data_IF_188869547621
#
_entry.id   IF_188869547621
#
_cell.length_a   1.000
_cell.length_b   1.000
_cell.length_c   1.000
_cell.angle_alpha   90.00
_cell.angle_beta   90.00
_cell.angle_gamma   90.00
#
_symmetry.space_group_name_H-M   'P 1'
#
loop_
_entity.id
_entity.type
_entity.pdbx_description
1 polymer ?
#
# COMPACT_ATOMS: atom_id res chain seq x y z
N UNK A 1 -18.92 9.83 -13.60
CA UNK A 1 -17.90 8.50 -14.78
C UNK A 1 -17.52 7.80 -13.49
N UNK A 2 -17.73 6.48 -13.98
CA UNK A 2 -17.47 5.15 -12.74
C UNK A 2 -15.66 5.42 -13.23
N UNK A 3 -15.33 5.54 -11.95
CA UNK A 3 -13.72 4.80 -12.09
C UNK A 3 -13.92 3.60 -12.10
N UNK A 4 -13.60 3.04 -13.15
CA UNK A 4 -13.94 1.50 -13.19
C UNK A 4 -12.22 1.15 -12.74
N UNK A 5 -12.37 0.35 -11.39
CA UNK A 5 -11.66 -0.36 -11.02
C UNK A 5 -10.69 -1.69 -11.45
N UNK A 6 -10.06 -2.08 -11.62
CA UNK A 6 -9.73 -3.38 -12.15
C UNK A 6 -8.66 -4.03 -11.23
N UNK A 7 -8.70 -5.48 -11.61
CA UNK A 7 -8.11 -6.56 -11.42
C UNK A 7 -6.71 -6.70 -12.12
N UNK A 8 -5.60 -5.78 -11.89
CA UNK A 8 -4.53 -6.10 -12.92
C UNK A 8 -4.00 -7.73 -12.69
N UNK A 9 -2.81 -7.89 -13.78
CA UNK A 9 -2.05 -9.19 -13.69
C UNK A 9 -1.25 -9.06 -12.41
N UNK A 10 -0.79 -10.32 -12.04
CA UNK A 10 0.24 -10.83 -11.05
C UNK A 10 1.44 -9.60 -11.26
N UNK A 11 2.27 -9.90 -12.25
CA UNK A 11 3.24 -9.17 -12.66
C UNK A 11 3.37 -7.91 -12.33
N UNK A 12 1.80 -6.84 -12.69
CA UNK A 12 1.96 -5.86 -12.64
C UNK A 12 2.06 -5.21 -11.19
N UNK A 13 0.91 -6.44 -9.88
CA UNK A 13 0.81 -6.09 -9.17
C UNK A 13 2.36 -6.29 -8.03
N UNK A 14 3.58 -7.50 -9.12
CA UNK A 14 4.20 -7.33 -8.22
C UNK A 14 5.32 -5.82 -8.62
N UNK A 15 5.43 -5.85 -9.93
CA UNK A 15 6.12 -4.62 -10.13
C UNK A 15 5.99 -3.67 -9.11
N UNK A 16 4.36 -3.18 -9.07
CA UNK A 16 3.98 -2.21 -7.66
C UNK A 16 4.54 -2.61 -6.77
N UNK A 17 4.18 -3.50 -6.33
CA UNK A 17 5.19 -4.26 -4.64
C UNK A 17 6.02 -3.90 -4.50
N UNK A 18 7.08 -4.07 -5.07
CA UNK A 18 8.59 -4.35 -5.69
C UNK A 18 9.20 -2.35 -5.33
N UNK A 19 8.47 -2.29 -6.72
CA UNK A 19 8.96 -0.48 -6.55
C UNK A 19 8.57 0.44 -5.78
N UNK A 20 6.74 0.48 -5.55
CA UNK A 20 6.61 1.03 -5.12
C UNK A 20 6.34 0.97 -2.71
N UNK A 21 6.25 0.13 -2.52
CA UNK A 21 5.55 -0.81 -1.44
C UNK A 21 7.07 -0.85 -0.63
N UNK A 22 7.50 -1.80 -1.05
CA UNK A 22 8.80 -2.50 -0.45
C UNK A 22 9.97 -1.36 0.19
N UNK A 23 10.21 -0.10 -0.46
CA UNK A 23 10.93 0.74 -0.05
C UNK A 23 10.43 1.63 0.83
N UNK A 24 9.10 1.92 1.09
CA UNK A 24 8.74 2.63 1.77
C UNK A 24 8.77 1.86 3.34
N UNK A 25 8.01 0.50 3.02
CA UNK A 25 8.27 -0.22 4.04
C UNK A 25 9.40 -0.87 4.96
N UNK A 26 10.32 -0.86 4.34
CA UNK A 26 11.96 -1.13 4.97
C UNK A 26 12.26 0.41 5.16
N UNK A 27 11.76 1.41 4.96
CA UNK A 27 12.26 2.75 5.62
C UNK A 27 11.73 2.87 6.80
N UNK A 28 10.42 2.22 7.03
CA UNK A 28 9.39 2.17 8.44
C UNK A 28 10.15 1.50 9.28
N UNK A 29 10.20 0.31 8.81
CA UNK A 29 10.76 -0.59 9.81
C UNK A 29 12.13 -0.39 10.46
N UNK A 30 12.63 0.20 9.56
CA UNK A 30 14.31 1.10 10.29
C UNK A 30 14.57 1.98 11.23
N UNK A 31 13.04 2.66 11.24
CA UNK A 31 12.64 4.16 12.09
C UNK A 31 11.77 3.26 12.99
N UNK A 32 11.16 2.14 13.27
CA UNK A 32 9.92 1.75 14.03
C UNK A 32 10.15 0.10 14.88
N UNK A 33 10.82 -0.36 13.69
CA UNK A 33 11.15 -1.74 14.39
C UNK A 33 10.49 -2.30 13.15
N UNK A 34 10.33 -4.24 12.89
CA UNK A 34 10.37 -5.17 12.24
C UNK A 34 8.56 -5.12 12.15
N UNK A 35 7.75 -5.52 10.85
CA UNK A 35 6.64 -5.49 11.13
C UNK A 35 6.04 -6.70 9.86
N UNK A 36 4.69 -7.18 10.27
CA UNK A 36 3.94 -7.72 9.68
C UNK A 36 3.28 -7.21 8.82
N UNK A 37 3.12 -7.03 7.27
CA UNK A 37 1.97 -6.65 6.62
C UNK A 37 1.00 -7.47 5.96
N UNK A 38 0.06 -6.97 5.63
CA UNK A 38 -0.86 -7.56 4.90
C UNK A 38 -0.92 -6.47 3.42
N UNK A 39 -1.09 -6.96 2.28
CA UNK A 39 -0.83 -6.36 1.33
C UNK A 39 -2.12 -7.09 0.44
N UNK A 40 -3.65 -6.23 0.37
CA UNK A 40 -4.97 -6.36 -0.14
C UNK A 40 -4.94 -5.64 -1.46
N UNK A 41 -5.56 -6.18 -2.32
CA UNK A 41 -6.01 -5.60 -3.79
C UNK A 41 -7.53 -5.58 -3.77
N UNK A 42 -7.81 -3.94 -3.79
CA UNK A 42 -9.37 -3.74 -4.22
C UNK A 42 -9.51 -3.63 -5.23
N UNK A 43 -11.43 -4.02 -5.14
CA UNK A 43 -12.02 -3.38 -6.69
C UNK A 43 -12.93 -2.77 -5.53
N UNK A 44 -13.17 -1.67 -5.61
CA UNK A 44 -14.42 -0.77 -5.43
C UNK A 44 -14.26 -0.96 -3.77
N UNK A 45 -14.82 -1.82 -3.05
CA UNK A 45 -15.01 -2.08 -1.57
C UNK A 45 -14.45 -3.78 -0.90
N UNK A 46 -14.62 -4.28 -2.08
CA UNK A 46 -14.28 -6.20 -2.39
C UNK A 46 -12.51 -6.10 -2.13
N UNK A 47 -12.27 -6.72 -1.42
CA UNK A 47 -10.30 -7.58 -1.28
C UNK A 47 -10.93 -8.64 -2.53
N UNK A 48 -10.01 -8.39 -3.27
CA UNK A 48 -9.49 -9.37 -4.14
C UNK A 48 -8.66 -10.31 -4.14
N UNK A 49 -7.69 -9.80 -3.89
CA UNK A 49 -6.28 -11.11 -3.33
C UNK A 49 -5.57 -9.98 -2.19
N UNK A 50 -4.99 -11.28 -1.29
CA UNK A 50 -4.27 -10.78 -0.47
C UNK A 50 -3.01 -11.24 -0.28
N UNK A 51 -1.98 -10.83 0.34
CA UNK A 51 -0.55 -11.41 0.63
C UNK A 51 0.41 -10.87 1.83
N UNK A 52 1.02 -11.55 2.55
CA UNK A 52 1.53 -11.24 3.97
C UNK A 52 3.17 -11.18 3.03
N UNK A 53 3.21 -9.56 3.46
CA UNK A 53 4.33 -9.14 3.33
C UNK A 53 5.46 -9.72 4.22
N UNK A 54 6.40 -10.24 4.95
CA UNK A 54 7.13 -10.33 5.85
C UNK A 54 8.88 -10.23 5.35
N UNK A 55 9.73 -9.02 5.98
CA UNK A 55 10.79 -8.95 6.07
C UNK A 55 12.02 -9.41 6.33
N UNK A 56 11.24 -9.84 7.57
CA UNK A 56 12.19 -10.32 8.46
C UNK A 56 12.44 -11.60 8.62
N UNK A 57 13.75 -12.80 8.27
CA UNK A 57 14.10 -13.96 8.25
C UNK A 57 14.01 -14.80 9.83
N UNK A 58 13.03 -13.70 10.98
CA UNK A 58 12.83 -14.51 11.99
C UNK A 58 11.49 -14.15 12.26
N UNK A 59 11.08 -15.55 12.12
CA UNK A 59 9.68 -15.53 12.00
C UNK A 59 9.18 -15.49 13.59
N UNK A 60 8.34 -14.14 13.45
CA UNK A 60 7.82 -13.52 14.49
C UNK A 60 6.37 -13.94 14.52
N UNK A 61 6.11 -15.00 15.17
CA UNK A 61 4.65 -15.86 15.07
C UNK A 61 3.52 -15.52 15.52
N UNK A 62 3.63 -13.77 16.75
CA UNK A 62 2.54 -13.03 17.25
C UNK A 62 2.23 -12.32 16.47
N UNK A 63 2.29 -11.16 15.98
CA UNK A 63 1.68 -9.99 15.23
C UNK A 63 0.35 -10.00 14.51
N UNK A 64 -0.33 -9.64 14.79
CA UNK A 64 -1.36 -8.80 13.59
C UNK A 64 -0.73 -7.94 12.15
N UNK A 65 -1.10 -8.60 11.04
CA UNK A 65 -0.47 -7.83 10.03
C UNK A 65 -1.30 -6.87 9.62
N UNK A 66 -0.16 -5.96 9.21
CA UNK A 66 -0.41 -4.81 9.22
C UNK A 66 -1.05 -4.03 7.93
N UNK A 67 -2.43 -3.89 7.77
CA UNK A 67 -3.19 -3.57 6.35
C UNK A 67 -2.37 -2.60 5.43
N UNK A 68 -2.24 -3.15 4.25
CA UNK A 68 -2.25 -2.07 3.02
C UNK A 68 -3.03 -2.68 1.90
N UNK A 69 -4.18 -1.60 1.53
CA UNK A 69 -4.88 -1.15 0.33
C UNK A 69 -4.14 -0.74 -1.28
N UNK A 70 -4.78 -1.67 -1.83
CA UNK A 70 -3.84 -1.28 -3.27
C UNK A 70 -5.47 -1.40 -4.35
N UNK A 71 -5.48 -0.12 -4.73
CA UNK A 71 -6.31 0.42 -5.99
C UNK A 71 -5.60 0.54 -7.34
N UNK A 72 -6.25 -0.49 -8.22
CA UNK A 72 -6.17 0.32 -9.43
C UNK A 72 -7.17 0.46 -10.60
N UNK A 73 -6.39 1.49 -11.34
CA UNK A 73 -7.38 2.31 -12.11
C UNK A 73 -6.70 2.16 -13.83
N UNK A 74 -7.98 2.45 -14.51
CA UNK A 74 -6.89 2.40 -15.89
C UNK A 74 -7.31 4.27 -15.76
N UNK A 75 -6.05 4.48 -16.97
CA UNK A 75 -5.84 5.58 -17.87
C UNK A 75 -6.92 5.87 -19.08
N UNK A 76 -6.52 7.24 -19.54
CA UNK A 76 -6.64 7.14 -20.80
C UNK A 76 -5.56 6.81 -21.59
N UNK A 77 -4.63 6.55 -21.18
CA UNK A 77 -3.31 5.45 -22.32
C UNK A 77 -3.59 4.28 -21.72
N UNK A 78 -3.91 3.33 -22.76
CA UNK A 78 -4.61 1.97 -22.87
C UNK A 78 -2.70 1.23 -22.33
N UNK A 79 -2.55 1.62 -22.43
CA UNK A 79 -0.97 1.02 -22.29
C UNK A 79 -0.42 1.68 -20.36
N UNK A 80 -1.12 2.28 -19.60
CA UNK A 80 -0.94 2.45 -18.28
C UNK A 80 -2.23 2.15 -17.66
N UNK A 81 -1.63 1.62 -16.45
CA UNK A 81 -2.53 1.67 -15.43
C UNK A 81 -1.88 2.86 -14.20
N UNK A 82 -2.59 3.94 -13.35
CA UNK A 82 -2.80 4.22 -11.86
C UNK A 82 -2.73 3.37 -10.88
N UNK A 83 -2.19 3.31 -9.76
CA UNK A 83 -1.98 2.39 -8.67
C UNK A 83 -2.46 3.86 -7.61
N UNK A 84 -3.25 3.47 -6.47
CA UNK A 84 -3.13 4.03 -4.87
C UNK A 84 -2.82 3.28 -3.91
N UNK A 85 -1.85 3.02 -3.07
CA UNK A 85 -1.52 2.67 -1.63
C UNK A 85 -2.05 3.25 -0.64
N UNK A 86 -2.64 2.89 0.18
CA UNK A 86 -3.03 3.42 1.58
C UNK A 86 -2.33 2.43 3.04
N UNK A 87 -1.77 2.65 3.30
CA UNK A 87 -1.58 1.85 4.68
C UNK A 87 -2.15 2.24 6.12
N UNK A 88 -2.67 2.04 6.57
CA UNK A 88 -3.23 2.57 8.11
C UNK A 88 -2.82 1.66 9.16
N UNK A 89 -1.97 1.88 10.11
CA UNK A 89 -1.44 0.93 10.98
C UNK A 89 -2.00 0.96 12.22
N UNK A 90 -2.01 0.32 13.34
CA UNK A 90 -2.63 0.33 14.79
C UNK A 90 -1.83 0.94 15.54
N UNK A 91 -2.84 1.92 16.33
CA UNK A 91 -2.04 3.01 17.62
C UNK A 91 -1.05 2.94 18.20
N UNK A 92 -0.74 1.17 18.52
CA UNK A 92 0.32 0.76 19.42
C UNK A 92 1.73 0.89 18.39
N UNK A 93 1.80 0.95 17.21
CA UNK A 93 3.20 0.77 16.42
C UNK A 93 3.37 2.54 15.98
N UNK A 94 2.35 3.33 16.83
CA UNK A 94 3.43 4.51 16.85
C UNK A 94 3.91 4.95 17.84
N UNK A 95 5.72 5.90 17.46
CA UNK A 95 6.92 6.17 18.37
C UNK A 95 6.28 6.53 19.79
N UNK A 96 5.13 7.63 19.70
CA UNK A 96 4.62 8.76 20.23
C UNK A 96 3.51 7.66 21.48
N UNK A 97 3.28 6.34 21.21
CA UNK A 97 2.73 6.55 21.71
C UNK A 97 0.63 6.60 21.91
N UNK A 98 0.29 7.15 20.90
CA UNK A 98 -1.02 8.10 20.72
C UNK A 98 -1.21 7.84 19.12
N UNK A 99 -2.30 7.92 18.73
CA UNK A 99 -2.54 7.83 16.93
C UNK A 99 -2.36 6.97 16.33
N UNK A 100 -2.64 6.91 14.97
CA UNK A 100 -2.66 5.83 13.64
C UNK A 100 -1.37 5.96 13.11
N UNK A 101 -0.26 5.44 12.70
CA UNK A 101 0.66 5.68 11.46
C UNK A 101 0.32 4.97 10.45
N UNK A 102 0.34 5.94 9.48
CA UNK A 102 0.53 5.11 8.48
C UNK A 102 0.94 5.88 6.86
N UNK A 103 0.51 5.76 5.80
CA UNK A 103 1.37 6.11 4.46
C UNK A 103 0.53 5.96 3.24
N UNK A 104 0.46 7.10 2.25
CA UNK A 104 -0.67 6.98 1.50
C UNK A 104 0.62 7.41 0.35
N UNK A 105 0.34 6.82 -0.74
CA UNK A 105 0.98 6.66 -2.03
C UNK A 105 0.01 6.62 -3.37
N UNK A 106 0.77 7.07 -4.48
CA UNK A 106 0.24 6.61 -5.64
C UNK A 106 0.86 6.72 -7.23
N UNK A 107 0.83 6.16 -8.25
CA UNK A 107 1.72 6.67 -9.10
C UNK A 107 1.09 5.81 -10.62
N UNK A 108 2.06 5.33 -11.34
CA UNK A 108 1.35 4.77 -12.36
C UNK A 108 2.34 4.03 -12.81
N UNK A 109 2.20 2.89 -13.96
CA UNK A 109 2.63 1.34 -14.25
C UNK A 109 2.75 1.04 -15.61
N UNK A 110 3.50 1.23 -16.35
CA UNK A 110 3.02 0.72 -17.88
C UNK A 110 3.31 -1.05 -18.20
N UNK A 111 2.25 -0.82 -18.52
CA UNK A 111 1.68 -2.63 -18.33
C UNK A 111 2.44 -3.32 -19.42
N UNK A 112 3.32 -3.13 -20.74
CA UNK A 112 4.03 -3.48 -21.32
C UNK A 112 5.34 -3.54 -20.68
N UNK A 113 6.07 -3.10 -20.09
CA UNK A 113 7.04 -2.97 -19.76
C UNK A 113 7.16 -2.78 -18.05
N UNK A 114 6.20 -2.62 -17.30
CA UNK A 114 6.00 -2.61 -16.10
C UNK A 114 7.27 -1.64 -15.17
N UNK A 115 7.36 -0.54 -16.16
CA UNK A 115 8.22 0.41 -15.44
C UNK A 115 7.47 1.51 -14.57
N UNK A 116 7.24 1.72 -13.49
CA UNK A 116 6.66 2.33 -11.87
C UNK A 116 7.27 3.60 -12.07
N UNK A 117 6.51 3.98 -12.15
CA UNK A 117 6.29 5.84 -12.32
C UNK A 117 5.55 6.15 -10.59
N UNK A 118 6.65 6.33 -9.31
CA UNK A 118 5.76 6.65 -8.32
C UNK A 118 5.63 8.58 -8.21
N UNK A 119 4.46 8.94 -7.22
CA UNK A 119 4.34 9.55 -6.84
C UNK A 119 5.79 9.90 -6.10
N UNK A 120 5.81 11.60 -5.86
CA UNK A 120 7.10 11.41 -5.11
C UNK A 120 6.61 12.38 -3.97
N UNK A 121 5.58 12.30 -4.06
CA UNK A 121 4.90 12.78 -2.49
C UNK A 121 3.98 11.22 -1.91
N UNK A 122 4.62 11.07 -0.59
CA UNK A 122 3.99 10.18 0.40
C UNK A 122 3.85 11.01 1.24
N UNK A 123 2.30 10.86 2.00
CA UNK A 123 1.69 11.50 3.21
C UNK A 123 2.09 10.64 3.95
N UNK A 124 2.77 10.86 5.35
CA UNK A 124 2.92 10.37 6.35
C UNK A 124 1.53 10.73 7.40
N UNK A 125 1.03 9.58 8.22
CA UNK A 125 -0.13 10.09 8.76
C UNK A 125 0.29 10.17 10.42
N UNK A 126 -0.01 11.02 10.79
CA UNK A 126 0.05 10.95 12.59
C UNK A 126 -1.12 11.74 13.17
N UNK A 127 -2.53 10.97 12.79
CA UNK A 127 -3.84 12.28 12.73
C UNK A 127 -4.90 11.14 14.00
N UNK A 128 -5.36 12.14 14.71
CA UNK A 128 -5.60 11.96 16.20
C UNK A 128 -7.43 11.84 15.96
N UNK A 129 -8.26 12.07 14.78
CA UNK A 129 -9.58 11.45 14.12
C UNK A 129 -10.01 11.60 12.99
N UNK A 130 -10.48 10.80 12.01
CA UNK A 130 -11.09 10.74 10.51
C UNK A 130 -11.96 11.24 10.62
N UNK A 131 -12.49 13.10 9.90
CA UNK A 131 -13.50 13.27 9.66
C UNK A 131 -13.66 13.80 8.04
N UNK A 132 -13.85 12.76 7.41
CA UNK A 132 -13.88 12.75 6.13
C UNK A 132 -14.52 11.71 5.44
N UNK A 133 -15.41 11.43 5.90
CA UNK A 133 -16.34 10.90 4.49
C UNK A 133 -17.97 11.75 5.51
N UNK A 134 -18.26 12.90 4.45
CA UNK A 134 -19.52 13.07 4.32
C UNK A 134 -19.29 13.27 2.57
#
# INVERSE_FOLDING_TARGET
>A
MSSEELLPSNEIIEAVLKNSIYPILKQLENDIGKLKYRCSIYIDDQEMSSQVLDFSEINTSSGIAQPIRVRFRPTFNANQLKFQVEAVFSQDLSPQGSGFSGFWTKGKINIDNFIVQRSPWVAQYNVWKWRGWK
#
